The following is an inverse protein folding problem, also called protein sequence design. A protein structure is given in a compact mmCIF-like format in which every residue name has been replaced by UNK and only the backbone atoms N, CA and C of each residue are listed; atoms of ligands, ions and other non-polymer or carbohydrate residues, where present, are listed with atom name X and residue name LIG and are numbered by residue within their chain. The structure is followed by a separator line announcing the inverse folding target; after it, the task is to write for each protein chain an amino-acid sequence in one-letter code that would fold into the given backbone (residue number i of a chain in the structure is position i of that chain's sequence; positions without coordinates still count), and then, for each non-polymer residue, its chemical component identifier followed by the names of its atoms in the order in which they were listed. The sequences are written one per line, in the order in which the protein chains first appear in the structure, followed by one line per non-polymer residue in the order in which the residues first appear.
data_IF_354447459331
#
_entry.id   IF_354447459331
#
_cell.length_a   1.000
_cell.length_b   1.000
_cell.length_c   1.000
_cell.angle_alpha   90.00
_cell.angle_beta   90.00
_cell.angle_gamma   90.00
#
_symmetry.space_group_name_H-M   'P 1'
#
loop_
_entity.id
_entity.type
_entity.pdbx_description
1 polymer ?
#
# COMPACT_ATOMS: atom_id res chain seq x y z
N UNK A 1 2.40 33.16 3.33
CA UNK A 1 3.47 31.68 3.15
C UNK A 1 2.29 31.04 2.88
N UNK A 2 2.27 30.49 1.40
CA UNK A 2 0.99 29.36 0.60
C UNK A 2 2.08 27.86 1.19
N UNK A 3 2.25 26.90 1.47
CA UNK A 3 2.67 25.54 1.16
C UNK A 3 1.82 24.86 -0.01
N UNK A 4 2.55 25.09 -1.17
CA UNK A 4 1.99 24.59 -2.34
C UNK A 4 2.22 22.97 -1.81
N UNK A 5 1.43 21.91 -1.06
CA UNK A 5 1.34 21.11 -0.83
C UNK A 5 1.36 19.97 -2.03
N UNK A 6 2.77 19.36 -2.42
CA UNK A 6 2.47 18.42 -3.56
C UNK A 6 1.81 17.37 -3.08
N UNK A 7 0.77 16.85 -3.55
CA UNK A 7 -0.03 15.62 -3.65
C UNK A 7 0.71 14.67 -4.37
N UNK A 8 2.19 14.11 -3.98
CA UNK A 8 2.32 13.05 -4.43
C UNK A 8 1.92 11.83 -3.48
N UNK A 9 1.88 10.72 -4.35
CA UNK A 9 1.06 9.70 -4.61
C UNK A 9 1.08 8.07 -3.68
N UNK A 10 2.10 7.95 -2.96
CA UNK A 10 2.26 6.86 -2.25
C UNK A 10 2.26 7.25 -0.90
N UNK A 11 3.05 7.65 -0.34
CA UNK A 11 2.97 7.93 1.37
C UNK A 11 1.87 8.78 1.80
N UNK A 12 1.66 9.06 3.13
CA UNK A 12 1.00 9.84 3.94
C UNK A 12 1.93 11.24 4.38
N UNK A 13 1.13 12.22 4.03
CA UNK A 13 1.98 13.57 4.57
C UNK A 13 1.66 13.94 5.93
N UNK A 14 2.45 14.51 6.49
CA UNK A 14 2.11 15.57 7.59
C UNK A 14 0.15 15.37 8.14
N UNK A 15 0.57 16.52 7.52
CA UNK A 15 -1.82 17.03 7.05
C UNK A 15 -2.07 15.90 7.30
N UNK A 16 -2.41 14.95 5.72
CA UNK A 16 -3.08 14.09 6.25
C UNK A 16 -2.69 13.11 7.38
N UNK A 17 -1.50 12.67 8.01
CA UNK A 17 -1.62 12.30 9.07
C UNK A 17 -1.91 12.74 10.64
N UNK A 18 -2.43 14.14 10.32
CA UNK A 18 -2.98 14.44 11.74
C UNK A 18 -4.47 14.76 11.20
N UNK A 19 -5.20 14.06 9.88
CA UNK A 19 -6.53 14.51 9.91
C UNK A 19 -6.80 12.55 10.03
N UNK A 20 -5.64 11.94 10.37
CA UNK A 20 -5.95 10.33 10.46
C UNK A 20 -6.12 10.19 11.68
N UNK A 21 -4.90 10.26 12.94
CA UNK A 21 -5.07 10.70 13.64
C UNK A 21 -5.54 11.06 14.87
N UNK A 22 -5.83 12.47 14.40
CA UNK A 22 -6.35 13.50 15.37
C UNK A 22 -5.30 14.08 16.30
N UNK A 23 -3.76 13.80 16.24
CA UNK A 23 -2.64 14.31 16.63
C UNK A 23 -1.88 15.44 15.98
N UNK A 24 -1.45 15.95 16.82
CA UNK A 24 -0.35 17.02 16.30
C UNK A 24 1.21 16.45 16.55
N UNK A 25 1.13 15.66 17.76
CA UNK A 25 2.56 15.44 18.10
C UNK A 25 3.02 14.40 17.83
N UNK A 26 3.90 13.99 17.46
CA UNK A 26 4.86 13.02 17.17
C UNK A 26 4.37 11.59 17.75
N UNK A 27 4.41 11.71 19.63
CA UNK A 27 4.69 10.61 20.03
C UNK A 27 3.28 9.98 19.81
N UNK A 28 2.33 11.28 20.23
CA UNK A 28 0.81 10.63 20.25
C UNK A 28 0.19 9.92 18.80
N UNK A 29 1.02 9.97 17.70
CA UNK A 29 0.27 9.58 16.02
C UNK A 29 1.28 8.59 16.27
N UNK A 30 2.51 8.00 16.89
CA UNK A 30 2.75 6.90 17.19
C UNK A 30 2.29 5.99 17.64
N UNK A 31 1.74 6.21 18.53
CA UNK A 31 0.70 5.66 19.88
C UNK A 31 -0.73 5.11 19.23
N UNK A 32 -0.85 6.13 18.14
CA UNK A 32 -2.20 5.67 17.72
C UNK A 32 -1.88 5.04 16.34
N UNK A 33 -0.66 5.20 15.94
CA UNK A 33 -0.88 4.28 14.72
C UNK A 33 -0.61 2.87 15.03
N UNK A 34 0.29 2.81 16.11
CA UNK A 34 0.31 1.26 17.21
C UNK A 34 -0.51 0.39 17.56
N UNK A 35 -1.58 1.22 18.51
CA UNK A 35 -2.55 0.94 18.37
C UNK A 35 -3.57 0.14 17.22
N UNK A 36 -3.65 1.25 16.05
CA UNK A 36 -3.92 0.72 15.02
C UNK A 36 -3.60 -0.30 13.85
N UNK A 37 -2.24 -0.79 14.81
CA UNK A 37 -1.76 -1.70 13.87
C UNK A 37 -0.97 -1.45 12.48
N UNK A 38 -1.25 0.13 12.16
CA UNK A 38 -0.65 0.22 11.14
C UNK A 38 1.17 0.47 10.65
N UNK A 39 1.85 -0.53 10.19
CA UNK A 39 3.36 -0.20 10.16
C UNK A 39 3.59 1.37 9.65
N UNK A 40 4.80 1.72 10.40
CA UNK A 40 5.33 2.97 10.19
C UNK A 40 6.77 2.78 10.17
N UNK A 41 7.13 3.71 9.22
CA UNK A 41 8.76 3.78 9.30
C UNK A 41 9.44 5.43 9.71
N UNK A 42 10.23 5.32 10.17
CA UNK A 42 11.17 6.92 10.89
C UNK A 42 11.54 7.00 9.70
N UNK A 43 11.87 8.41 9.42
CA UNK A 43 12.80 8.70 8.64
C UNK A 43 14.33 9.37 9.47
N UNK A 44 15.40 9.52 9.08
CA UNK A 44 16.55 9.77 10.11
C UNK A 44 16.18 11.23 10.60
N UNK A 45 15.20 12.09 9.17
CA UNK A 45 14.74 13.20 9.94
C UNK A 45 13.61 13.04 11.08
N UNK A 46 13.28 12.37 11.63
CA UNK A 46 12.27 12.41 12.48
C UNK A 46 10.86 12.18 12.03
N UNK A 47 10.77 12.46 10.90
CA UNK A 47 9.49 11.86 10.68
C UNK A 47 8.87 10.69 10.37
N UNK A 48 7.34 10.75 10.64
CA UNK A 48 6.84 9.37 10.30
C UNK A 48 5.88 8.90 8.82
N UNK A 49 6.55 8.14 8.25
CA UNK A 49 6.19 7.62 6.88
C UNK A 49 5.38 6.74 7.17
N UNK A 50 4.04 7.13 6.92
CA UNK A 50 3.39 5.35 6.36
C UNK A 50 2.59 5.80 5.50
N UNK A 51 2.08 4.00 4.56
CA UNK A 51 1.98 3.49 3.17
C UNK A 51 -0.14 4.18 2.86
N UNK A 52 -0.33 4.79 1.79
CA UNK A 52 -1.59 5.34 1.86
C UNK A 52 -2.21 3.61 1.39
N UNK A 53 -1.59 2.50 0.93
CA UNK A 53 -2.19 1.49 0.57
C UNK A 53 -2.19 0.19 2.02
N UNK A 54 -1.37 0.86 2.78
CA UNK A 54 -1.87 -0.10 4.26
C UNK A 54 -2.58 0.59 4.71
N UNK A 55 -2.62 2.04 5.02
CA UNK A 55 -3.99 2.65 5.67
C UNK A 55 -5.47 2.18 4.96
N UNK A 56 -5.55 2.36 3.75
CA UNK A 56 -7.21 1.63 2.92
C UNK A 56 -7.64 -0.12 3.07
N UNK A 57 -5.96 -0.76 2.93
CA UNK A 57 -6.36 -2.03 3.95
C UNK A 57 -6.55 -2.32 5.14
N UNK A 58 -6.18 -1.73 6.12
CA UNK A 58 -6.47 -1.86 7.74
C UNK A 58 -7.24 -1.20 8.11
N UNK A 59 -8.00 -0.08 7.09
CA UNK A 59 -9.26 0.73 7.66
C UNK A 59 -10.44 -0.18 6.87
N UNK A 60 -10.08 -1.20 5.67
CA UNK A 60 -11.04 -1.90 5.35
C UNK A 60 -12.02 -0.92 3.85
N UNK A 61 -11.17 0.21 3.63
CA UNK A 61 -11.46 1.12 2.02
C UNK A 61 -10.52 0.02 1.07
N UNK A 62 -9.91 -0.97 1.38
CA UNK A 62 -9.54 -1.74 0.16
C UNK A 62 -10.35 -1.89 -1.21
N UNK A 63 -9.71 -1.24 -2.43
CA UNK A 63 -9.83 -1.83 -3.34
C UNK A 63 -9.82 -3.29 -3.13
N UNK A 64 -10.98 -3.96 -3.27
CA UNK A 64 -11.01 -5.58 -3.78
C UNK A 64 -10.53 -6.03 -4.81
N UNK A 65 -8.76 -6.99 -4.91
CA UNK A 65 -7.89 -6.88 -5.72
C UNK A 65 -9.22 -7.54 -6.77
N UNK A 66 -9.62 -6.97 -7.65
CA UNK A 66 -10.31 -7.74 -8.65
C UNK A 66 -9.74 -8.48 -9.12
N UNK A 67 -9.47 -10.16 -8.64
CA UNK A 67 -8.58 -11.06 -9.06
C UNK A 67 -8.87 -10.85 -11.12
N UNK A 68 -7.25 -10.24 -11.18
CA UNK A 68 -7.46 -10.20 -13.15
C UNK A 68 -7.24 -11.81 -13.05
N UNK A 69 -8.41 -12.18 -13.84
CA UNK A 69 -8.70 -13.56 -14.83
C UNK A 69 -7.39 -13.97 -15.11
N UNK A 70 -6.74 -14.92 -14.39
CA UNK A 70 -5.58 -15.72 -15.27
C UNK A 70 -4.68 -15.48 -16.40
N UNK A 71 -3.73 -14.62 -16.71
CA UNK A 71 -3.51 -14.68 -17.99
C UNK A 71 -3.99 -15.65 -19.11
N UNK A 72 -4.52 -15.95 -20.11
CA UNK A 72 -4.95 -16.96 -20.78
C UNK A 72 -3.68 -17.26 -22.19
N UNK A 73 -2.92 -17.65 -21.90
CA UNK A 73 -1.71 -18.35 -22.78
C UNK A 73 -2.38 -19.07 -23.91
N UNK A 74 -2.61 -18.28 -25.04
CA UNK A 74 -3.23 -19.11 -26.49
C UNK A 74 -1.89 -20.22 -27.13
N UNK A 75 -1.96 -21.49 -26.19
CA UNK A 75 -0.79 -22.31 -26.74
C UNK A 75 -1.33 -23.08 -28.26
N UNK A 76 -0.68 -23.31 -28.78
CA UNK A 76 -0.62 -23.91 -30.66
C UNK A 76 -0.65 -25.24 -30.43
N UNK A 77 -1.79 -25.95 -31.21
CA UNK A 77 -2.38 -27.35 -30.70
C UNK A 77 -0.91 -28.27 -31.00
N UNK A 78 0.23 -28.30 -31.71
CA UNK A 78 1.28 -29.22 -32.68
C UNK A 78 2.14 -28.72 -31.07
N UNK A 79 1.66 -27.75 -29.79
CA UNK A 79 3.34 -27.93 -28.82
C UNK A 79 2.56 -29.23 -27.38
N UNK A 80 1.65 -29.38 -27.89
CA UNK A 80 1.33 -30.71 -26.93
C UNK A 80 1.91 -31.65 -27.35
N UNK A 81 2.26 -31.85 -28.27
CA UNK A 81 2.76 -33.52 -29.09
C UNK A 81 3.92 -33.96 -28.39
N UNK A 82 4.85 -32.90 -28.21
CA UNK A 82 6.22 -33.44 -27.86
C UNK A 82 6.64 -33.59 -26.52
N UNK A 83 5.78 -33.41 -25.67
CA UNK A 83 5.24 -34.14 -24.00
C UNK A 83 4.88 -35.25 -23.68
N UNK A 84 4.37 -36.06 -24.99
CA UNK A 84 3.88 -37.59 -24.78
C UNK A 84 5.40 -38.40 -25.10
N UNK A 85 6.63 -37.71 -25.89
CA UNK A 85 7.62 -38.70 -26.12
C UNK A 85 8.72 -38.90 -25.15
N UNK A 86 8.41 -39.52 -24.05
CA UNK A 86 9.51 -40.24 -23.28
C UNK A 86 8.86 -41.58 -22.50
N UNK A 87 8.22 -42.77 -22.78
CA UNK A 87 8.34 -43.41 -22.45
C UNK A 87 9.47 -45.20 -23.24
#
# INVERSE_FOLDING_TARGET
MSTRVRKNSLTLNDPELTEITGKTRNKGRIEVLTQMGIPFRIRPDGSLVVLKAVIEVELGYAPKETQSAPPRLRIPKARGLLLCQKQ
#
